data_IF_781983864139
#
_entry.id   IF_781983864139
#
_cell.length_a   1.000
_cell.length_b   1.000
_cell.length_c   1.000
_cell.angle_alpha   90.00
_cell.angle_beta   90.00
_cell.angle_gamma   90.00
#
_symmetry.space_group_name_H-M   'P 1'
#
loop_
_entity.id
_entity.type
_entity.pdbx_description
1 polymer ?
#
# COMPACT_ATOMS: atom_id res chain seq x y z
N UNK A 1 -7.25 -18.58 -12.75
CA UNK A 1 -7.33 -16.93 -12.58
C UNK A 1 -6.47 -16.15 -13.19
N UNK A 2 -7.25 -15.05 -13.23
CA UNK A 2 -5.89 -14.22 -14.38
C UNK A 2 -4.98 -13.55 -12.62
N UNK A 3 -4.06 -13.40 -12.50
CA UNK A 3 -3.28 -12.55 -11.53
C UNK A 3 -3.91 -10.86 -11.69
N UNK A 4 -4.60 -10.33 -10.45
CA UNK A 4 -5.47 -9.59 -9.98
C UNK A 4 -4.08 -8.23 -10.00
N UNK A 5 -3.79 -7.18 -10.15
CA UNK A 5 -2.63 -6.00 -9.29
C UNK A 5 -3.25 -4.54 -9.53
N UNK A 6 -4.05 -4.69 -8.19
CA UNK A 6 -4.15 -4.99 -7.41
C UNK A 6 -4.99 -6.11 -6.84
N UNK A 7 -4.79 -6.97 -6.00
CA UNK A 7 -5.38 -8.52 -5.75
C UNK A 7 -7.11 -7.85 -5.68
N UNK A 8 -6.96 -6.97 -4.63
CA UNK A 8 -8.44 -6.16 -4.65
C UNK A 8 -8.29 -4.65 -4.32
N UNK A 9 -8.85 -4.09 -5.21
CA UNK A 9 -9.12 -2.71 -5.62
C UNK A 9 -9.66 -1.69 -4.14
N UNK A 10 -9.79 -0.95 -3.48
CA UNK A 10 -10.49 -0.68 -2.00
C UNK A 10 -11.64 -0.39 -2.44
N UNK A 11 -11.72 0.55 -3.44
CA UNK A 11 -13.25 1.23 -3.83
C UNK A 11 -13.25 1.47 -5.89
N UNK A 12 -14.23 1.04 -6.25
CA UNK A 12 -14.56 1.27 -7.71
C UNK A 12 -15.59 2.31 -7.98
N UNK A 13 -15.63 3.21 -8.38
CA UNK A 13 -16.80 4.24 -8.79
C UNK A 13 -17.71 3.55 -9.44
N UNK A 14 -19.14 3.47 -8.62
CA UNK A 14 -20.29 2.19 -9.22
C UNK A 14 -20.59 2.87 -10.62
N UNK A 15 -20.07 4.19 -10.84
CA UNK A 15 -20.98 4.78 -12.28
C UNK A 15 -19.61 4.19 -13.52
N UNK A 16 -18.52 4.14 -13.31
CA UNK A 16 -17.77 3.48 -13.98
C UNK A 16 -17.65 2.10 -14.80
N UNK A 17 -18.85 1.56 -14.19
CA UNK A 17 -18.60 -0.11 -13.99
C UNK A 17 -17.47 -0.75 -14.03
N UNK A 18 -16.30 -0.25 -13.59
CA UNK A 18 -15.10 -0.85 -13.70
C UNK A 18 -15.09 -2.14 -13.06
N UNK A 19 -15.56 -2.24 -11.94
CA UNK A 19 -15.95 -3.23 -10.86
C UNK A 19 -16.12 -4.41 -11.16
N UNK A 20 -17.51 -4.51 -12.20
CA UNK A 20 -17.76 -5.83 -13.44
C UNK A 20 -17.04 -6.10 -14.07
N UNK A 21 -15.91 -4.86 -15.01
CA UNK A 21 -14.84 -5.32 -15.82
C UNK A 21 -13.93 -5.82 -15.06
N UNK A 22 -13.28 -5.45 -13.73
CA UNK A 22 -12.84 -6.34 -12.70
C UNK A 22 -12.78 -7.68 -12.42
N UNK A 23 -14.02 -7.93 -12.75
CA UNK A 23 -14.32 -9.43 -11.63
C UNK A 23 -14.53 -10.41 -12.92
N UNK A 24 -14.53 -9.97 -14.04
CA UNK A 24 -14.78 -10.35 -15.32
C UNK A 24 -13.36 -10.82 -15.93
N UNK A 25 -12.20 -10.06 -15.61
CA UNK A 25 -11.37 -10.00 -16.40
C UNK A 25 -10.30 -11.33 -14.99
N UNK A 26 -10.90 -11.18 -13.71
CA UNK A 26 -10.34 -11.76 -12.86
C UNK A 26 -10.92 -13.26 -13.41
N UNK A 27 -11.78 -13.70 -14.31
CA UNK A 27 -11.80 -14.79 -14.44
C UNK A 27 -11.14 -15.60 -16.08
N UNK A 28 -10.23 -14.83 -16.31
CA UNK A 28 -9.25 -14.95 -17.26
C UNK A 28 -8.24 -16.42 -16.86
N UNK A 29 -7.73 -16.91 -17.65
CA UNK A 29 -6.70 -18.01 -16.70
C UNK A 29 -5.23 -17.76 -16.29
N UNK A 30 -4.43 -18.37 -15.71
CA UNK A 30 -3.87 -17.68 -15.05
C UNK A 30 -2.36 -17.45 -15.31
N UNK A 31 -2.72 -17.26 -17.00
CA UNK A 31 -1.22 -16.98 -17.88
C UNK A 31 -1.45 -15.36 -17.96
N UNK A 32 -2.72 -14.79 -17.50
CA UNK A 32 -3.11 -13.76 -17.56
C UNK A 32 -2.33 -12.72 -16.54
N UNK A 33 -1.80 -11.77 -16.60
CA UNK A 33 -1.85 -10.77 -15.59
C UNK A 33 -2.12 -9.36 -15.98
N UNK A 34 -3.09 -8.92 -14.82
CA UNK A 34 -4.10 -7.78 -15.10
C UNK A 34 -3.48 -6.64 -14.24
N UNK A 35 -3.22 -5.68 -14.50
CA UNK A 35 -2.35 -4.72 -13.77
C UNK A 35 -3.97 -2.99 -13.84
N UNK A 36 -5.27 -2.93 -12.54
CA UNK A 36 -6.25 -2.13 -12.41
C UNK A 36 -5.39 -0.30 -12.44
N UNK A 37 -5.63 0.62 -12.85
CA UNK A 37 -5.59 1.78 -12.49
C UNK A 37 -3.81 1.67 -12.47
N UNK A 38 -3.32 1.66 -13.59
CA UNK A 38 -1.92 1.68 -13.71
C UNK A 38 -1.66 2.69 -14.24
N UNK A 39 -0.68 3.70 -13.75
CA UNK A 39 -0.66 4.85 -13.99
C UNK A 39 1.25 5.25 -14.41
N UNK A 40 1.23 5.85 -15.47
CA UNK A 40 2.95 6.55 -16.02
C UNK A 40 3.14 8.42 -15.49
N UNK A 41 4.03 8.55 -14.28
CA UNK A 41 4.08 9.97 -14.29
C UNK A 41 5.44 10.20 -15.17
N UNK A 42 5.52 11.14 -16.45
CA UNK A 42 6.49 11.54 -17.11
C UNK A 42 6.88 13.12 -17.18
N UNK A 43 8.15 13.37 -17.10
CA UNK A 43 8.77 14.60 -16.54
C UNK A 43 9.69 15.05 -17.95
N UNK A 44 9.09 15.47 -18.53
CA UNK A 44 9.93 16.17 -19.96
C UNK A 44 9.96 17.30 -19.97
N UNK A 45 11.56 18.16 -20.15
CA UNK A 45 11.47 19.47 -20.82
C UNK A 45 10.69 20.57 -19.55
N UNK A 46 10.68 20.18 -18.01
CA UNK A 46 10.34 20.67 -17.09
C UNK A 46 8.68 20.72 -16.88
N UNK A 47 7.93 19.70 -17.80
CA UNK A 47 6.61 19.42 -17.77
C UNK A 47 6.03 18.17 -17.65
N UNK A 48 5.23 18.20 -16.22
CA UNK A 48 4.79 17.41 -15.81
C UNK A 48 3.82 16.58 -16.33
N UNK A 49 3.28 15.49 -16.72
CA UNK A 49 2.23 14.51 -16.88
C UNK A 49 2.34 13.12 -16.50
N UNK A 50 0.72 13.38 -16.18
CA UNK A 50 0.53 12.18 -15.36
C UNK A 50 -0.70 11.05 -15.76
N UNK A 51 -0.66 9.74 -16.63
CA UNK A 51 -1.92 9.71 -17.35
C UNK A 51 -2.06 8.12 -16.53
N UNK A 52 -3.27 7.73 -16.50
CA UNK A 52 -4.06 6.52 -15.75
C UNK A 52 -4.12 5.72 -17.20
N UNK A 53 -4.16 4.08 -16.71
CA UNK A 53 -4.99 3.37 -17.78
C UNK A 53 -5.37 2.60 -17.09
N UNK A 54 -6.99 2.41 -17.29
CA UNK A 54 -8.00 1.38 -16.18
C UNK A 54 -7.65 0.35 -16.17
N UNK A 55 -6.97 -0.55 -17.50
CA UNK A 55 -6.22 -1.80 -17.27
C UNK A 55 -5.31 -1.82 -18.46
N UNK A 56 -4.11 -2.46 -17.68
CA UNK A 56 -3.25 -3.30 -18.59
C UNK A 56 -3.35 -4.78 -18.45
N UNK A 57 -3.33 -5.31 -19.34
CA UNK A 57 -3.20 -6.35 -19.30
C UNK A 57 -1.98 -7.45 -20.29
N UNK A 58 -1.49 -8.31 -19.19
CA UNK A 58 -0.22 -9.01 -20.16
C UNK A 58 -0.26 -10.35 -19.93
N UNK A 59 -0.17 -10.75 -21.25
CA UNK A 59 0.24 -12.54 -21.28
C UNK A 59 1.20 -12.61 -22.03
N UNK A 60 2.02 -13.49 -21.22
CA UNK A 60 3.49 -13.65 -22.05
C UNK A 60 3.48 -13.95 -23.66
N UNK A 61 2.62 -14.86 -23.94
CA UNK A 61 2.62 -15.57 -25.31
C UNK A 61 2.18 -14.87 -26.28
N UNK A 62 0.84 -13.85 -26.22
CA UNK A 62 0.22 -12.61 -26.58
C UNK A 62 0.98 -11.50 -26.79
N UNK A 63 1.01 -10.75 -25.47
CA UNK A 63 1.58 -9.71 -25.36
C UNK A 63 1.10 -8.89 -24.46
N UNK A 64 0.94 -7.38 -24.34
CA UNK A 64 0.54 -6.05 -23.41
C UNK A 64 -0.84 -5.79 -24.30
N UNK A 65 -1.93 -5.70 -23.90
CA UNK A 65 -3.13 -4.25 -23.95
C UNK A 65 -3.18 -3.83 -23.35
N UNK A 66 -3.39 -2.25 -23.32
CA UNK A 66 -3.81 -1.19 -22.74
C UNK A 66 -5.39 -1.05 -22.93
N UNK A 67 -5.76 -1.04 -22.13
CA UNK A 67 -7.67 -1.17 -22.19
C UNK A 67 -8.06 0.02 -21.45
N UNK A 68 -8.70 0.98 -22.40
CA UNK A 68 -9.71 2.37 -21.72
C UNK A 68 -11.28 1.65 -21.23
N UNK A 69 -11.99 1.84 -20.42
CA UNK A 69 -13.23 1.58 -20.16
C UNK A 69 -14.23 3.17 -20.04
N UNK A 70 -15.07 2.80 -20.69
CA UNK A 70 -16.03 3.80 -20.65
C UNK A 70 -17.56 3.37 -20.58
N UNK A 71 -17.80 3.72 -18.98
CA UNK A 71 -19.08 3.03 -19.31
C UNK A 71 -20.41 4.34 -19.54
N UNK A 72 -21.61 3.71 -19.38
CA UNK A 72 -22.47 4.93 -19.66
C UNK A 72 -23.01 5.06 -21.41
N UNK A 73 -23.28 6.23 -21.87
CA UNK A 73 -23.45 6.67 -23.15
C UNK A 73 -22.52 7.66 -23.31
N UNK A 74 -22.10 7.17 -24.76
CA UNK A 74 -21.07 8.01 -25.76
C UNK A 74 -21.19 8.40 -27.05
N UNK A 75 -21.11 8.96 -27.52
CA UNK A 75 -21.43 9.74 -28.68
C UNK A 75 -20.75 10.20 -29.51
N UNK A 76 -20.37 9.76 -30.54
CA UNK A 76 -19.37 10.73 -31.70
C UNK A 76 -19.92 11.70 -32.94
N UNK A 77 -20.04 13.05 -32.70
CA UNK A 77 -20.53 14.17 -33.11
C UNK A 77 -19.90 14.97 -33.73
N UNK A 78 -19.78 15.66 -35.29
CA UNK A 78 -18.55 16.50 -35.70
C UNK A 78 -17.14 16.57 -35.05
N UNK A 79 -16.54 14.41 -35.24
CA UNK A 79 -15.54 14.72 -35.06
C UNK A 79 -14.94 14.36 -33.84
N UNK A 80 -16.07 14.99 -32.76
CA UNK A 80 -15.79 15.16 -31.11
C UNK A 80 -16.48 13.50 -30.51
N UNK A 81 -15.81 13.41 -29.41
CA UNK A 81 -16.54 12.40 -28.79
C UNK A 81 -17.22 13.02 -27.67
N UNK A 82 -18.48 12.83 -27.03
CA UNK A 82 -18.85 13.45 -25.79
C UNK A 82 -19.39 12.26 -25.21
N UNK A 83 -19.63 12.79 -24.02
CA UNK A 83 -20.18 11.94 -22.67
C UNK A 83 -21.56 12.30 -23.00
N UNK A 84 -22.52 11.28 -22.16
CA UNK A 84 -23.98 11.36 -22.64
C UNK A 84 -24.47 12.65 -22.39
N UNK A 85 -23.93 13.51 -21.50
CA UNK A 85 -24.42 14.82 -21.00
C UNK A 85 -23.84 16.18 -22.11
N UNK A 86 -23.31 15.75 -23.20
CA UNK A 86 -22.93 16.39 -24.12
C UNK A 86 -21.75 17.38 -23.97
N UNK A 87 -21.01 17.03 -22.98
CA UNK A 87 -19.55 17.37 -22.79
C UNK A 87 -18.46 16.92 -23.84
N UNK A 88 -17.60 17.70 -24.46
CA UNK A 88 -16.57 17.00 -24.80
C UNK A 88 -15.78 16.16 -24.13
N UNK A 89 -15.41 15.20 -24.31
CA UNK A 89 -13.98 13.69 -23.48
C UNK A 89 -13.34 14.59 -23.72
N UNK A 90 -12.11 14.61 -22.75
CA UNK A 90 -10.88 14.99 -22.73
C UNK A 90 -9.94 13.85 -23.84
N UNK A 91 -8.62 14.55 -24.34
CA UNK A 91 -7.42 13.56 -24.75
C UNK A 91 -8.22 13.19 -26.00
N UNK A 92 -8.76 13.60 -26.82
CA UNK A 92 -9.32 13.48 -27.95
C UNK A 92 -10.52 11.79 -28.05
N UNK A 93 -10.48 11.51 -27.08
CA UNK A 93 -11.78 10.40 -27.13
C UNK A 93 -10.99 8.98 -26.04
N UNK A 94 -11.53 8.13 -26.58
CA UNK A 94 -10.97 7.28 -25.72
C UNK A 94 -10.48 6.14 -26.49
N UNK A 95 -10.26 6.14 -27.47
CA UNK A 95 -9.09 5.56 -28.82
C UNK A 95 -8.15 6.21 -28.41
N UNK A 96 -8.03 7.55 -28.53
CA UNK A 96 -6.96 8.23 -28.49
C UNK A 96 -6.15 8.18 -27.35
N UNK A 97 -7.13 8.04 -25.79
CA UNK A 97 -6.45 7.65 -24.80
C UNK A 97 -6.15 6.21 -24.61
N UNK A 98 -6.59 5.64 -25.34
CA UNK A 98 -6.20 4.06 -24.84
C UNK A 98 -4.84 4.07 -26.02
N UNK A 99 -4.95 4.51 -26.96
CA UNK A 99 -3.33 4.25 -27.93
C UNK A 99 -2.06 5.14 -27.51
N UNK A 100 -2.69 6.51 -26.77
CA UNK A 100 -1.76 7.49 -26.00
C UNK A 100 -1.20 6.37 -24.94
N UNK A 101 -1.98 5.99 -24.18
CA UNK A 101 -1.56 5.41 -23.20
C UNK A 101 -0.50 4.30 -23.16
N UNK A 102 -0.80 2.98 -24.67
CA UNK A 102 0.13 2.48 -24.94
C UNK A 102 1.43 2.94 -25.57
N UNK A 103 1.71 4.11 -26.35
CA UNK A 103 2.52 4.62 -26.86
C UNK A 103 3.53 5.22 -25.29
N UNK A 104 2.84 5.66 -24.42
CA UNK A 104 3.59 5.87 -23.04
C UNK A 104 4.06 4.81 -22.13
N UNK A 105 3.23 3.92 -22.50
CA UNK A 105 3.78 2.06 -21.83
C UNK A 105 5.15 1.86 -22.52
N UNK A 106 4.88 1.79 -23.90
CA UNK A 106 6.22 1.91 -24.45
C UNK A 106 7.46 2.66 -24.85
N UNK A 107 7.07 3.75 -24.61
CA UNK A 107 8.38 4.75 -24.46
C UNK A 107 8.72 4.43 -22.58
N UNK A 108 7.90 4.02 -21.93
CA UNK A 108 8.68 4.18 -20.12
C UNK A 108 9.50 2.96 -20.41
N UNK A 109 9.33 1.79 -21.06
CA UNK A 109 9.83 0.30 -21.04
C UNK A 109 11.14 0.60 -22.20
N UNK A 110 10.79 1.52 -22.99
CA UNK A 110 12.20 2.00 -24.05
C UNK A 110 13.42 2.99 -23.19
N UNK A 111 12.51 3.59 -22.11
CA UNK A 111 14.02 3.92 -21.28
C UNK A 111 14.12 3.56 -20.06
N UNK A 112 13.62 2.34 -20.18
CA UNK A 112 14.35 0.99 -18.99
C UNK A 112 15.32 0.31 -19.80
N UNK A 113 15.77 -0.21 -18.60
CA UNK A 113 17.23 -1.60 -18.89
C UNK A 113 16.41 -2.56 -19.64
N UNK A 114 15.08 -2.63 -20.19
CA UNK A 114 14.06 -3.15 -20.79
C UNK A 114 13.60 -3.29 -21.95
N UNK A 115 14.25 -2.00 -23.01
CA UNK A 115 13.94 -1.71 -24.19
C UNK A 115 14.24 -2.70 -25.27
N UNK A 116 15.17 -3.84 -25.38
CA UNK A 116 14.56 -5.19 -25.79
C UNK A 116 13.53 -5.71 -25.98
N UNK A 117 12.51 -5.49 -25.00
CA UNK A 117 10.89 -6.19 -24.84
C UNK A 117 10.10 -6.11 -25.99
N UNK A 118 10.49 -4.52 -26.21
CA UNK A 118 9.55 -3.93 -27.51
C UNK A 118 9.92 -4.49 -28.75
N UNK A 119 11.30 -5.25 -29.04
CA UNK A 119 11.40 -6.00 -30.05
C UNK A 119 10.85 -7.60 -30.35
N UNK A 120 10.38 -7.98 -28.92
CA UNK A 120 10.10 -9.26 -28.78
C UNK A 120 8.55 -9.57 -28.49
N UNK A 121 7.65 -8.23 -27.81
CA UNK A 121 6.46 -7.84 -27.52
C UNK A 121 5.85 -7.31 -28.42
N UNK A 122 4.05 -7.68 -28.25
CA UNK A 122 3.39 -6.86 -29.02
C UNK A 122 2.42 -6.18 -28.27
N UNK A 123 2.68 -5.02 -28.57
CA UNK A 123 1.55 -3.73 -27.69
C UNK A 123 0.43 -3.28 -28.48
N UNK A 124 -0.99 -3.43 -27.55
CA UNK A 124 -1.89 -2.83 -28.89
C UNK A 124 -2.61 -2.43 -27.60
N UNK A 125 -3.94 -1.37 -28.05
CA UNK A 125 -4.75 -0.98 -27.29
C UNK A 125 -5.86 -1.00 -27.79
N UNK A 126 -7.42 -0.94 -26.76
CA UNK A 126 -8.89 -1.35 -26.80
C UNK A 126 -9.64 -0.25 -26.16
N UNK A 127 -10.58 -0.52 -26.19
CA UNK A 127 -11.89 0.46 -25.66
C UNK A 127 -12.92 -0.44 -25.19
N UNK A 128 -13.12 -0.39 -23.64
CA UNK A 128 -14.35 -1.78 -23.36
C UNK A 128 -15.82 -0.17 -23.26
N UNK A 129 -16.53 -0.65 -23.74
CA UNK A 129 -17.64 -0.12 -23.35
C UNK A 129 -18.69 -1.24 -22.73
N UNK A 130 -18.98 -1.13 -21.88
CA UNK A 130 -19.66 -2.29 -20.61
C UNK A 130 -21.10 -2.56 -21.08
N UNK A 131 -21.37 -1.00 -21.24
CA UNK A 131 -23.03 -0.64 -21.55
C UNK A 131 -23.47 -0.75 -23.12
N UNK A 132 -22.94 -1.68 -24.41
CA UNK A 132 -23.28 -1.46 -25.48
C UNK A 132 -22.92 -2.73 -25.98
N UNK A 133 -23.97 -3.28 -26.40
CA UNK A 133 -23.84 -5.00 -27.03
C UNK A 133 -23.24 -4.81 -28.40
N UNK A 134 -22.75 -6.50 -28.97
CA UNK A 134 -22.21 -6.45 -30.17
C UNK A 134 -23.18 -6.27 -31.06
N UNK A 135 -24.68 -6.68 -30.96
CA UNK A 135 -25.81 -6.56 -31.96
C UNK A 135 -26.01 -4.46 -32.40
N UNK A 136 -25.96 -4.13 -31.47
CA UNK A 136 -25.63 -2.49 -31.30
C UNK A 136 -23.85 -1.61 -32.41
N UNK A 137 -23.47 -2.75 -31.57
CA UNK A 137 -21.94 -2.40 -32.18
C UNK A 137 -21.93 -2.52 -33.35
N UNK A 138 -22.83 -4.06 -34.00
CA UNK A 138 -22.84 -4.35 -35.81
C UNK A 138 -23.56 -2.95 -36.26
N UNK A 139 -24.80 -2.50 -35.82
CA UNK A 139 -25.52 -1.63 -36.81
C UNK A 139 -24.78 -0.07 -36.38
N UNK A 140 -24.07 0.01 -35.90
CA UNK A 140 -23.22 1.03 -35.67
C UNK A 140 -22.35 1.59 -36.66
N UNK A 141 -22.31 2.81 -37.46
CA UNK A 141 -20.91 3.67 -38.30
C UNK A 141 -19.99 3.98 -37.48
N UNK A 142 -18.37 3.13 -37.28
CA UNK A 142 -17.77 3.83 -36.08
C UNK A 142 -17.02 4.85 -36.48
N UNK A 143 -16.22 5.68 -35.74
CA UNK A 143 -15.36 6.59 -36.09
C UNK A 143 -14.58 5.73 -36.46
N UNK A 144 -12.93 6.77 -38.02
CA UNK A 144 -11.99 5.69 -38.21
C UNK A 144 -10.96 5.59 -37.34
N UNK A 145 -11.06 6.40 -35.95
CA UNK A 145 -10.10 5.59 -35.67
C UNK A 145 -10.59 4.18 -34.31
N UNK A 146 -11.97 4.07 -34.72
CA UNK A 146 -12.85 2.69 -34.15
C UNK A 146 -12.49 1.77 -35.00
N UNK A 147 -11.85 0.59 -34.97
CA UNK A 147 -11.64 -0.61 -35.90
C UNK A 147 -12.81 -1.55 -34.74
N UNK A 148 -13.44 -2.34 -35.20
CA UNK A 148 -14.68 -3.39 -34.21
C UNK A 148 -13.78 -4.13 -33.40
N UNK A 149 -12.36 -4.92 -34.03
CA UNK A 149 -11.66 -5.22 -33.49
C UNK A 149 -10.97 -4.48 -32.15
N UNK A 150 -10.89 -3.57 -31.96
CA UNK A 150 -10.02 -3.17 -31.06
C UNK A 150 -11.37 -2.63 -29.51
N UNK A 151 -12.67 -2.91 -30.05
CA UNK A 151 -14.03 -2.61 -29.27
C UNK A 151 -14.19 -3.94 -28.53
N UNK A 152 -14.01 -3.77 -26.73
CA UNK A 152 -15.10 -4.73 -25.69
C UNK A 152 -16.63 -3.97 -25.86
N UNK A 153 -17.44 -4.93 -25.69
CA UNK A 153 -18.75 -4.88 -25.56
C UNK A 153 -19.32 -5.40 -24.40
N UNK A 154 -20.74 -5.80 -23.79
CA UNK A 154 -20.84 -6.03 -22.95
C UNK A 154 -20.50 -7.79 -22.63
N UNK A 155 -21.13 -8.47 -23.70
CA UNK A 155 -20.49 -9.35 -23.84
C UNK A 155 -19.35 -10.23 -23.21
N UNK A 156 -18.15 -9.06 -23.69
CA UNK A 156 -17.01 -8.99 -22.72
C UNK A 156 -16.98 -9.32 -21.35
N UNK A 157 -18.54 -8.77 -20.56
CA UNK A 157 -18.18 -9.49 -19.27
C UNK A 157 -18.51 -10.85 -18.77
N UNK A 158 -18.37 -11.37 -19.67
CA UNK A 158 -18.85 -12.98 -19.80
C UNK A 158 -17.75 -13.79 -20.55
N UNK A 159 -17.03 -13.47 -21.27
CA UNK A 159 -16.37 -13.97 -22.10
C UNK A 159 -14.96 -12.87 -22.54
N UNK A 160 -14.78 -12.33 -21.83
CA UNK A 160 -13.25 -11.31 -21.94
C UNK A 160 -12.06 -12.12 -22.48
N UNK A 161 -11.44 -13.25 -22.44
CA UNK A 161 -10.66 -14.08 -23.10
C UNK A 161 -11.23 -13.81 -24.69
N UNK A 162 -12.28 -14.30 -25.30
CA UNK A 162 -12.79 -13.54 -26.37
C UNK A 162 -12.38 -12.84 -27.38
N UNK A 163 -12.47 -11.48 -26.56
CA UNK A 163 -12.55 -10.28 -27.25
C UNK A 163 -11.07 -9.55 -27.09
N UNK A 164 -10.55 -10.06 -26.19
CA UNK A 164 -8.78 -10.01 -25.68
C UNK A 164 -8.00 -11.04 -26.77
N UNK A 165 -8.22 -12.17 -27.65
CA UNK A 165 -7.83 -12.96 -28.32
C UNK A 165 -8.11 -12.07 -29.49
N UNK A 166 -9.00 -11.81 -30.17
CA UNK A 166 -9.08 -10.81 -31.26
C UNK A 166 -8.28 -9.71 -31.64
N UNK A 167 -8.16 -9.14 -30.29
CA UNK A 167 -6.93 -8.38 -30.18
C UNK A 167 -5.82 -9.03 -30.70
N UNK A 168 -5.63 -9.45 -29.71
CA UNK A 168 -3.89 -10.33 -29.61
C UNK A 168 -3.55 -10.83 -31.25
N UNK A 169 -4.51 -11.18 -31.44
CA UNK A 169 -4.55 -12.06 -33.16
C UNK A 169 -4.18 -10.68 -34.38
N UNK A 170 -4.36 -9.19 -34.50
CA UNK A 170 -3.99 -8.44 -34.75
C UNK A 170 -2.39 -8.78 -35.59
N UNK A 171 -2.02 -8.48 -36.74
CA UNK A 171 -0.89 -8.11 -36.79
C UNK A 171 -0.52 -7.18 -36.75
N UNK A 172 0.81 -6.62 -36.43
CA UNK A 172 1.21 -5.19 -36.32
C UNK A 172 2.41 -4.74 -37.46
N UNK A 173 1.82 -3.52 -38.11
CA UNK A 173 3.28 -3.02 -39.34
C UNK A 173 4.68 -2.92 -39.03
N UNK A 174 4.94 -3.52 -37.84
CA UNK A 174 6.36 -3.22 -37.28
C UNK A 174 6.66 -5.41 -37.61
N UNK A 175 5.55 -5.64 -37.53
CA UNK A 175 5.86 -7.45 -37.84
C UNK A 175 6.61 -8.04 -36.58
N UNK A 176 6.20 -7.30 -35.04
CA UNK A 176 7.00 -8.03 -34.26
C UNK A 176 5.93 -9.48 -33.23
N UNK A 177 6.90 -10.42 -33.44
CA UNK A 177 6.07 -11.41 -32.86
C UNK A 177 6.38 -11.30 -31.06
N UNK A 178 5.19 -11.77 -30.10
CA UNK A 178 6.05 -12.19 -29.01
C UNK A 178 6.29 -13.49 -28.91
N UNK A 179 7.53 -13.32 -28.37
CA UNK A 179 8.54 -14.50 -27.38
C UNK A 179 9.30 -14.23 -26.87
N UNK A 180 8.55 -13.48 -25.59
CA UNK A 180 9.28 -13.68 -24.36
C UNK A 180 9.31 -14.84 -23.58
N UNK A 181 11.00 -14.85 -23.09
CA UNK A 181 11.45 -15.61 -22.31
C UNK A 181 10.11 -15.85 -20.82
N UNK A 182 10.43 -17.04 -19.84
CA UNK A 182 9.94 -16.60 -18.21
C UNK A 182 10.76 -15.62 -17.47
N UNK A 183 12.02 -15.33 -17.84
CA UNK A 183 13.06 -13.99 -17.22
C UNK A 183 12.20 -13.12 -17.77
N UNK A 184 12.40 -12.70 -18.63
CA UNK A 184 12.05 -11.41 -19.68
C UNK A 184 10.58 -11.06 -18.95
N UNK A 185 9.45 -12.16 -18.86
CA UNK A 185 8.66 -11.85 -18.65
C UNK A 185 8.13 -11.45 -17.09
N UNK A 186 9.01 -12.29 -16.20
CA UNK A 186 9.35 -11.60 -14.46
C UNK A 186 9.86 -10.48 -14.58
N UNK A 187 10.99 -9.91 -15.03
CA UNK A 187 11.58 -8.94 -15.40
C UNK A 187 10.55 -7.53 -15.75
N UNK A 188 9.96 -8.08 -16.80
CA UNK A 188 8.48 -7.14 -17.01
C UNK A 188 7.69 -6.65 -15.85
N UNK A 189 6.88 -7.84 -15.56
CA UNK A 189 6.16 -7.71 -14.41
C UNK A 189 7.11 -6.83 -13.00
N UNK A 190 8.00 -7.42 -12.89
CA UNK A 190 8.89 -7.04 -11.47
C UNK A 190 9.42 -5.25 -11.90
N UNK A 191 9.84 -5.01 -12.57
CA UNK A 191 10.92 -3.74 -13.34
C UNK A 191 9.78 -2.57 -13.87
N UNK A 192 8.49 -3.25 -14.57
CA UNK A 192 7.62 -1.98 -15.30
C UNK A 192 6.56 -1.68 -14.50
N UNK A 193 5.43 -3.25 -14.29
CA UNK A 193 4.29 -3.03 -13.94
C UNK A 193 4.14 -3.14 -12.24
N UNK A 194 4.77 -3.92 -11.89
CA UNK A 194 4.85 -3.92 -10.13
C UNK A 194 5.95 -3.63 -9.40
N UNK A 195 6.65 -2.72 -9.71
CA UNK A 195 8.18 -2.52 -9.26
C UNK A 195 7.96 -2.25 -7.09
N UNK A 196 8.53 -3.22 -6.98
CA UNK A 196 8.92 -3.07 -5.18
C UNK A 196 9.71 -1.62 -5.09
N UNK A 197 9.37 -1.10 -4.38
CA UNK A 197 9.75 0.29 -3.91
C UNK A 197 9.89 0.00 -2.61
N UNK A 198 11.01 0.26 -2.11
CA UNK A 198 11.23 0.28 -0.15
C UNK A 198 12.32 1.28 -0.55
N UNK A 199 11.81 2.28 0.85
CA UNK A 199 13.18 3.29 1.19
C UNK A 199 12.97 2.82 2.57
N UNK A 200 15.13 2.66 2.77
CA UNK A 200 15.24 2.27 4.00
C UNK A 200 16.14 3.49 4.29
N UNK A 201 15.68 4.47 5.23
CA UNK A 201 16.69 5.59 5.66
C UNK A 201 18.06 5.08 6.00
N UNK A 202 18.83 5.50 5.68
CA UNK A 202 20.26 5.64 5.06
C UNK A 202 20.70 6.24 7.22
N UNK A 203 20.98 5.02 8.01
CA UNK A 203 21.73 5.54 9.09
C UNK A 203 22.24 6.37 9.88
N UNK A 204 22.66 7.63 8.71
CA UNK A 204 23.13 8.77 8.67
C UNK A 204 22.36 10.09 8.47
N UNK A 205 21.25 9.64 7.68
CA UNK A 205 19.95 10.52 7.34
C UNK A 205 19.21 10.67 8.55
N UNK A 206 19.15 9.34 9.28
CA UNK A 206 17.60 9.00 10.14
C UNK A 206 18.02 9.76 11.26
N UNK A 207 19.22 10.53 11.91
CA UNK A 207 19.28 11.52 13.16
C UNK A 207 18.69 12.54 12.76
N UNK A 208 19.11 13.37 12.07
CA UNK A 208 18.56 14.76 11.21
C UNK A 208 17.19 14.66 11.17
N UNK A 209 16.35 13.65 9.81
CA UNK A 209 15.35 13.30 9.81
C UNK A 209 14.29 12.93 11.43
N UNK A 210 14.92 12.01 12.16
CA UNK A 210 14.26 11.82 13.30
C UNK A 210 13.94 12.86 14.22
N UNK A 211 14.59 13.96 14.37
CA UNK A 211 14.90 15.33 15.06
C UNK A 211 13.57 15.41 14.34
N UNK A 212 13.86 16.36 12.96
CA UNK A 212 12.65 17.06 12.13
C UNK A 212 11.57 17.16 12.56
N UNK A 213 11.44 15.16 12.20
CA UNK A 213 9.37 14.70 12.35
C UNK A 213 9.38 14.46 13.75
N UNK A 214 10.54 14.34 14.53
CA UNK A 214 10.40 14.46 16.24
C UNK A 214 9.45 15.92 16.70
N UNK A 215 10.49 16.83 16.29
CA UNK A 215 10.03 18.49 16.31
C UNK A 215 8.82 18.82 16.08
N UNK A 216 8.32 18.26 14.78
CA UNK A 216 7.27 18.53 14.23
C UNK A 216 5.98 18.14 14.98
N UNK A 217 6.02 16.47 15.43
CA UNK A 217 5.47 15.90 16.07
C UNK A 217 5.29 16.05 17.80
N UNK A 218 5.84 16.54 18.19
CA UNK A 218 6.24 17.66 19.40
C UNK A 218 5.34 19.02 19.76
N UNK A 219 5.17 19.24 18.37
CA UNK A 219 4.62 20.79 18.21
C UNK A 219 3.40 20.61 18.34
N UNK A 220 2.57 19.74 17.61
CA UNK A 220 1.43 19.47 17.66
C UNK A 220 0.80 18.61 19.12
N UNK A 221 1.61 18.08 19.75
CA UNK A 221 1.63 16.93 20.88
C UNK A 221 2.13 17.71 22.29
N UNK A 222 2.79 18.80 22.20
CA UNK A 222 3.41 19.56 23.56
C UNK A 222 2.20 19.66 24.31
N UNK A 223 1.11 20.30 23.70
CA UNK A 223 -0.02 20.50 24.87
C UNK A 223 -0.16 18.88 25.87
N UNK A 224 -0.72 17.82 25.15
CA UNK A 224 -0.67 16.80 25.68
C UNK A 224 0.86 16.11 26.35
N UNK A 225 1.63 16.31 26.10
CA UNK A 225 3.01 16.18 27.37
C UNK A 225 3.14 16.81 28.38
N UNK A 226 3.15 18.19 28.07
CA UNK A 226 2.44 19.44 29.57
C UNK A 226 1.32 18.72 30.44
N UNK A 227 0.04 18.47 29.70
CA UNK A 227 -0.83 18.01 30.38
C UNK A 227 -0.43 16.47 31.30
N UNK A 228 0.04 15.75 30.69
CA UNK A 228 0.99 14.47 31.38
C UNK A 228 1.69 14.83 32.34
N UNK A 229 2.24 15.68 32.28
CA UNK A 229 3.16 15.96 33.52
C UNK A 229 2.95 16.12 34.85
N UNK A 230 1.73 16.78 34.63
CA UNK A 230 1.12 16.90 36.28
C UNK A 230 -0.28 15.64 36.54
N UNK A 231 0.10 14.50 35.59
CA UNK A 231 -0.81 13.55 36.04
C UNK A 231 0.02 12.20 36.55
N UNK A 232 -0.71 11.61 38.02
CA UNK A 232 -0.12 10.75 38.31
C UNK A 232 -0.43 9.34 37.64
N UNK A 233 -1.42 9.26 36.91
CA UNK A 233 -1.93 7.93 35.94
C UNK A 233 -2.53 8.92 34.95
N UNK A 234 -2.65 8.29 33.53
CA UNK A 234 -3.01 8.71 32.01
C UNK A 234 -2.94 7.84 31.35
N UNK A 235 -4.15 7.99 30.37
CA UNK A 235 -4.12 6.93 28.94
C UNK A 235 -4.44 8.10 27.80
N UNK A 236 -3.44 7.18 26.65
CA UNK A 236 -4.01 8.30 25.57
C UNK A 236 -4.16 7.74 24.69
N UNK A 237 -5.27 7.58 24.41
CA UNK A 237 -5.63 6.33 23.09
C UNK A 237 -6.23 7.66 21.93
N UNK A 238 -5.67 6.84 20.72
CA UNK A 238 -5.91 7.53 19.68
C UNK A 238 -5.85 6.16 18.45
N UNK A 239 -6.30 6.86 17.22
CA UNK A 239 -6.19 6.28 16.18
C UNK A 239 -4.67 5.70 15.86
N UNK A 240 -4.33 4.42 15.12
CA UNK A 240 -3.43 3.93 14.55
C UNK A 240 -2.60 4.92 13.65
N UNK A 241 -1.02 5.16 14.09
CA UNK A 241 -0.48 6.09 13.25
C UNK A 241 -0.46 7.97 13.61
N UNK A 242 -0.99 7.97 15.13
CA UNK A 242 -1.50 9.19 15.41
C UNK A 242 -0.07 9.46 16.54
N UNK A 243 0.96 8.69 16.36
CA UNK A 243 2.27 8.89 17.11
C UNK A 243 1.77 8.69 18.92
N UNK A 244 1.29 8.28 19.40
CA UNK A 244 1.11 7.09 20.29
C UNK A 244 2.46 6.93 21.07
N UNK A 245 3.05 5.76 20.78
CA UNK A 245 4.31 5.29 20.91
C UNK A 245 5.45 6.92 21.17
N UNK A 246 5.38 7.73 19.96
CA UNK A 246 6.19 8.82 20.16
C UNK A 246 6.04 9.66 21.49
N UNK A 247 4.83 10.01 21.86
CA UNK A 247 4.33 10.58 22.65
C UNK A 247 4.98 9.78 24.02
N UNK A 248 4.91 8.36 24.28
CA UNK A 248 5.17 7.85 25.04
C UNK A 248 7.19 7.46 25.01
N UNK A 249 7.87 8.05 24.18
CA UNK A 249 9.19 7.80 24.23
C UNK A 249 9.87 9.06 24.35
N UNK A 250 8.75 10.23 24.41
CA UNK A 250 9.47 11.45 25.06
C UNK A 250 8.95 11.32 26.35
N UNK A 251 7.90 11.00 26.86
CA UNK A 251 7.51 10.94 28.05
C UNK A 251 8.56 10.22 29.13
N UNK A 252 9.24 9.45 28.52
CA UNK A 252 10.02 8.40 28.43
C UNK A 252 11.57 9.45 28.99
N UNK A 253 12.00 9.85 27.98
CA UNK A 253 12.77 10.57 27.58
C UNK A 253 13.01 11.74 28.79
N UNK A 254 11.48 12.40 29.04
CA UNK A 254 11.45 13.94 29.94
C UNK A 254 11.90 13.37 31.71
N UNK A 255 11.35 11.98 32.18
CA UNK A 255 11.57 11.30 32.81
C UNK A 255 13.89 11.02 33.53
N UNK A 256 13.65 10.53 32.16
CA UNK A 256 15.39 10.41 32.23
C UNK A 256 16.11 11.75 32.20
N UNK A 257 15.26 12.74 31.86
CA UNK A 257 16.07 13.82 31.71
C UNK A 257 16.58 14.51 33.01
N UNK A 258 15.12 14.23 34.06
CA UNK A 258 15.25 14.61 35.57
C UNK A 258 15.66 13.88 36.43
N UNK A 259 16.82 12.92 35.82
CA UNK A 259 17.24 11.83 36.75
C UNK A 259 16.05 10.49 37.24
N UNK A 260 15.46 10.16 36.59
CA UNK A 260 14.65 9.28 37.10
C UNK A 260 14.49 8.18 36.28
N UNK A 261 14.28 6.64 36.69
CA UNK A 261 14.10 5.68 36.39
C UNK A 261 12.86 5.13 35.66
N UNK A 262 13.08 4.56 34.23
CA UNK A 262 11.22 4.24 33.48
C UNK A 262 11.38 2.78 32.75
N UNK A 263 10.48 2.09 33.16
CA UNK A 263 10.18 0.91 32.44
C UNK A 263 9.32 1.17 31.64
N UNK A 264 9.89 0.45 30.50
CA UNK A 264 8.82 0.89 28.97
C UNK A 264 8.40 -0.45 29.02
N UNK A 265 7.34 -0.14 28.62
CA UNK A 265 6.99 -2.06 28.61
C UNK A 265 5.93 -1.88 27.32
N UNK A 266 6.44 -2.79 25.79
CA UNK A 266 6.00 -3.30 24.91
C UNK A 266 5.42 -4.26 24.84
N UNK A 267 4.34 -4.29 23.73
CA UNK A 267 3.47 -5.54 23.56
C UNK A 267 4.39 -6.62 23.09
N UNK A 268 5.47 -5.91 21.36
CA UNK A 268 6.23 -7.07 21.04
C UNK A 268 7.93 -6.64 20.99
N UNK A 269 8.60 -7.80 20.97
CA UNK A 269 10.04 -7.94 20.68
C UNK A 269 10.62 -6.69 19.81
N UNK A 270 10.33 -7.19 18.52
CA UNK A 270 10.75 -5.91 17.32
C UNK A 270 10.58 -4.81 17.61
N UNK A 271 9.60 -4.26 18.24
CA UNK A 271 9.31 -2.74 18.54
C UNK A 271 10.21 -2.35 19.98
N UNK A 272 10.16 -3.68 21.24
CA UNK A 272 11.07 -3.67 21.89
C UNK A 272 12.28 -3.14 21.14
N UNK A 273 12.79 -3.91 20.47
CA UNK A 273 14.64 -4.02 20.16
C UNK A 273 14.59 -2.66 19.03
N UNK A 274 13.93 -2.51 18.33
CA UNK A 274 13.81 -0.89 17.95
C UNK A 274 13.89 -0.08 18.84
N UNK A 275 13.04 0.53 19.67
CA UNK A 275 13.34 0.93 20.78
C UNK A 275 14.31 1.32 21.29
N UNK A 276 15.07 0.28 21.69
CA UNK A 276 16.55 -0.13 22.26
C UNK A 276 17.39 1.06 21.48
N UNK A 277 17.13 0.48 20.34
CA UNK A 277 18.62 0.59 19.17
C UNK A 277 18.30 2.10 18.94
N UNK A 278 17.15 2.64 18.37
CA UNK A 278 16.77 4.27 18.53
C UNK A 278 16.84 5.00 19.15
N UNK A 279 16.26 5.14 20.62
CA UNK A 279 15.97 5.69 21.63
C UNK A 279 17.24 5.38 22.77
N UNK A 280 18.58 4.54 22.95
CA UNK A 280 18.97 4.18 24.05
C UNK A 280 19.48 5.19 25.01
N UNK A 281 18.94 5.08 26.23
CA UNK A 281 19.22 5.77 27.36
C UNK A 281 19.20 5.39 28.85
N UNK A 282 20.33 5.26 29.61
CA UNK A 282 20.80 4.65 30.84
C UNK A 282 19.75 4.50 31.79
N UNK A 283 18.72 5.87 31.86
CA UNK A 283 17.25 5.36 32.51
C UNK A 283 16.34 4.87 32.19
N UNK A 284 16.09 4.85 31.20
CA UNK A 284 14.97 4.05 30.58
C UNK A 284 15.51 2.28 29.79
N UNK A 285 14.33 1.50 30.68
CA UNK A 285 14.42 0.21 30.48
C UNK A 285 13.59 -0.68 29.56
N UNK A 286 14.00 -0.51 28.17
CA UNK A 286 12.75 -1.72 27.45
C UNK A 286 12.69 -2.83 27.76
N UNK A 287 11.37 -3.66 27.95
CA UNK A 287 10.87 -4.28 27.80
C UNK A 287 9.16 -5.33 27.07
N UNK A 288 9.70 -6.32 26.82
CA UNK A 288 8.08 -7.29 26.59
C UNK A 288 7.66 -7.32 28.15
N UNK A 289 6.57 -7.51 28.67
CA UNK A 289 6.24 -8.27 29.73
C UNK A 289 6.74 -9.48 30.33
N UNK A 290 6.80 -10.82 28.83
CA UNK A 290 7.65 -12.01 29.27
C UNK A 290 8.93 -11.65 29.34
N UNK A 291 9.38 -10.63 28.86
CA UNK A 291 11.01 -10.47 28.72
C UNK A 291 11.35 -9.24 30.47
N UNK A 292 10.43 -8.69 30.43
CA UNK A 292 10.65 -8.43 32.25
C UNK A 292 10.24 -9.40 33.10
N UNK A 293 9.19 -9.87 33.08
CA UNK A 293 9.04 -11.37 34.32
C UNK A 293 10.40 -12.54 34.06
N UNK A 294 10.68 -12.75 33.13
CA UNK A 294 12.15 -13.21 32.90
C UNK A 294 13.46 -12.54 33.66
N UNK A 295 13.30 -11.05 33.49
CA UNK A 295 14.11 -10.42 34.18
C UNK A 295 14.51 -10.26 35.56
N UNK A 296 13.11 -10.10 36.09
CA UNK A 296 12.14 -10.13 37.11
C UNK A 296 13.04 -11.10 38.45
N UNK A 297 12.68 -12.65 37.74
CA UNK A 297 12.78 -13.65 37.85
C UNK A 297 14.22 -14.38 37.81
N UNK A 298 15.12 -13.40 37.51
CA UNK A 298 16.49 -14.08 36.82
C UNK A 298 15.98 -15.49 36.06
N UNK A 299 15.67 -15.65 35.01
CA UNK A 299 14.65 -16.92 34.63
C UNK A 299 14.67 -16.84 32.96
N UNK A 300 15.58 -17.85 32.25
CA UNK A 300 15.49 -17.92 30.63
C UNK A 300 13.91 -17.83 30.26
N UNK A 301 12.78 -18.97 31.10
CA UNK A 301 11.33 -19.03 30.73
C UNK A 301 10.41 -17.81 31.68
N UNK A 302 9.16 -17.06 30.83
CA UNK A 302 8.65 -16.08 32.04
C UNK A 302 8.12 -17.36 33.17
N UNK A 303 8.07 -16.80 34.35
CA UNK A 303 7.60 -17.32 36.04
C UNK A 303 6.12 -16.28 36.21
N UNK A 304 5.11 -16.65 36.11
CA UNK A 304 4.29 -15.44 35.86
C UNK A 304 4.05 -15.29 37.57
N UNK A 305 3.71 -16.55 38.40
CA UNK A 305 3.61 -16.47 39.90
C UNK A 305 4.59 -16.30 40.68
N UNK A 306 5.69 -16.57 40.43
CA UNK A 306 6.93 -15.79 41.29
C UNK A 306 6.95 -14.46 40.76
N UNK A 307 7.17 -14.02 39.88
CA UNK A 307 7.02 -12.34 39.40
C UNK A 307 5.94 -11.69 40.05
N UNK A 308 4.91 -12.51 40.20
CA UNK A 308 3.98 -11.85 41.24
C UNK A 308 4.33 -11.64 42.62
N UNK A 309 4.75 -12.63 43.04
CA UNK A 309 5.16 -12.77 44.52
C UNK A 309 6.54 -11.89 44.91
N UNK A 310 7.20 -11.87 43.80
CA UNK A 310 8.41 -10.38 43.91
C UNK A 310 8.00 -8.83 43.71
N UNK A 311 6.77 -8.83 42.75
CA UNK A 311 6.09 -7.32 42.72
C UNK A 311 5.68 -7.46 44.32
N UNK A 312 4.64 -7.97 44.87
CA UNK A 312 4.04 -8.08 46.12
C UNK A 312 5.41 -7.89 46.85
N UNK A 313 6.52 -8.44 46.85
CA UNK A 313 8.09 -8.10 47.94
C UNK A 313 8.32 -6.62 47.49
N UNK A 314 8.29 -6.19 46.50
CA UNK A 314 8.12 -4.31 45.80
C UNK A 314 7.60 -3.60 46.69
N UNK A 315 6.00 -3.57 46.43
CA UNK A 315 4.95 -3.18 47.04
C UNK A 315 5.24 -2.87 48.88
N UNK A 316 5.56 -3.81 49.60
CA UNK A 316 5.48 -3.76 51.06
C UNK A 316 6.98 -3.34 51.03
N UNK A 317 8.29 -3.37 50.63
CA UNK A 317 9.53 -3.00 50.61
C UNK A 317 9.50 -1.62 50.10
N UNK A 318 9.00 -1.19 49.51
CA UNK A 318 8.97 0.25 48.85
C UNK A 318 10.16 0.72 47.94
N UNK A 319 10.85 -0.79 47.48
CA UNK A 319 12.31 -0.54 46.64
C UNK A 319 12.09 -1.18 45.28
N UNK A 320 11.03 -0.63 44.37
CA UNK A 320 10.63 -0.98 43.23
C UNK A 320 11.86 -0.33 42.60
N UNK A 321 12.58 -0.66 41.14
CA UNK A 321 13.59 0.02 40.80
C UNK A 321 13.24 0.85 39.81
N UNK A 322 12.39 1.41 39.23
CA UNK A 322 11.21 2.33 38.63
C UNK A 322 10.57 3.19 38.85
N UNK A 323 11.02 4.57 38.97
CA UNK A 323 9.90 5.35 39.77
C UNK A 323 8.83 5.47 39.09
N UNK A 324 9.11 5.40 37.42
CA UNK A 324 7.89 5.35 36.28
C UNK A 324 7.57 4.49 35.30
N UNK A 325 6.54 4.26 35.16
CA UNK A 325 6.14 2.79 34.02
C UNK A 325 5.43 3.67 32.96
N UNK A 326 5.68 3.08 31.16
CA UNK A 326 4.94 3.74 30.51
C UNK A 326 4.89 2.51 29.91
N UNK A 327 3.95 2.25 29.33
CA UNK A 327 2.94 1.18 29.00
C UNK A 327 2.78 1.19 27.56
N UNK A 328 3.40 1.14 26.73
CA UNK A 328 2.57 1.21 24.75
C UNK A 328 1.79 -0.45 24.17
N UNK A 329 0.83 0.16 23.39
CA UNK A 329 -0.04 -1.22 22.58
C UNK A 329 -0.54 -1.93 24.08
N UNK A 330 -1.14 -0.91 25.31
CA UNK A 330 -1.72 -1.71 26.38
C UNK A 330 -2.91 -2.50 26.42
N UNK A 331 -3.85 -1.82 25.22
CA UNK A 331 -4.85 -3.03 24.97
C UNK A 331 -4.62 -4.19 24.28
N UNK A 332 -3.33 -4.37 23.80
CA UNK A 332 -3.25 -5.33 23.60
C UNK A 332 -2.90 -7.12 24.45
N UNK A 333 -2.26 -6.53 25.78
CA UNK A 333 -1.71 -7.17 26.85
C UNK A 333 -3.45 -7.71 27.64
N UNK A 334 -2.93 -9.01 27.89
CA UNK A 334 -3.76 -9.93 28.36
C UNK A 334 -4.65 -10.60 27.22
N UNK A 335 -4.78 -10.48 26.09
CA UNK A 335 -5.28 -11.05 24.72
C UNK A 335 -5.17 -12.60 25.31
N UNK A 336 -3.71 -13.11 25.25
CA UNK A 336 -3.86 -14.21 24.85
C UNK A 336 -2.84 -14.83 26.53
N UNK A 337 -2.33 -13.64 27.04
CA UNK A 337 -1.97 -14.35 28.54
C UNK A 337 -2.51 -13.54 29.91
N UNK A 338 -3.80 -14.14 30.25
CA UNK A 338 -4.26 -13.61 31.12
C UNK A 338 -3.68 -12.89 32.23
N UNK A 339 -2.49 -13.63 32.91
CA UNK A 339 -1.70 -13.06 33.64
C UNK A 339 -0.47 -11.81 33.50
N UNK A 340 -0.66 -11.12 32.49
CA UNK A 340 0.06 -10.03 31.77
C UNK A 340 -0.58 -8.86 32.35
N UNK A 341 -2.44 -9.36 32.52
CA UNK A 341 -2.86 -8.03 33.40
C UNK A 341 -2.50 -8.05 34.63
N UNK A 342 -2.41 -8.88 35.07
CA UNK A 342 -1.82 -9.04 36.67
C UNK A 342 -0.60 -8.33 37.20
N UNK A 343 0.25 -8.97 36.11
CA UNK A 343 1.28 -8.11 36.64
C UNK A 343 1.47 -7.02 36.09
N UNK A 344 1.15 -5.98 35.42
CA UNK A 344 0.51 -4.60 35.07
C UNK A 344 0.05 -3.66 36.06
N UNK A 345 -1.07 -4.71 36.50
CA UNK A 345 -2.05 -4.21 37.84
C UNK A 345 -1.30 -4.09 39.36
N UNK A 346 -0.45 -5.50 39.30
CA UNK A 346 0.38 -4.94 40.46
C UNK A 346 1.88 -3.73 40.48
N UNK A 347 1.74 -4.00 39.24
CA UNK A 347 3.34 -2.55 39.05
C UNK A 347 2.62 -1.39 39.24
N UNK A 348 1.19 -1.14 38.33
CA UNK A 348 0.55 -0.02 38.90
C UNK A 348 0.30 0.12 40.12
N UNK A 349 -0.32 -0.76 41.18
CA UNK A 349 -0.06 -0.54 42.95
C UNK A 349 1.28 0.12 43.56
N UNK A 350 2.05 -0.69 43.08
CA UNK A 350 3.73 -0.31 43.12
C UNK A 350 3.87 1.42 42.45
N UNK A 351 3.36 1.56 42.11
CA UNK A 351 3.78 3.18 41.38
C UNK A 351 2.67 4.41 42.03
N UNK A 352 1.45 4.00 41.83
CA UNK A 352 0.48 4.85 42.39
C UNK A 352 0.77 4.64 43.89
#
# INVERSE_FOLDING_TARGET
MAVMIPERPRTFDPASQEGLMFEALELLPDEYYVFHSFRIADVRNNRFSENETDFVIFNRNKGVICLEAKAGQVRYENGIWLYGSGIPMHNGGPFNQASSNKYRLMRYISDSNLSNILEKCKFFHGVWFPSISDDKLRSMTLPPEAAKELVLTKEALQNPEVYLNRIFALELSSRVETSLSELESKRLIREIFCPQFNVFPSASFDADLKKIVFHRLLREQAGILDFLDEQLTAAVNGAAGTGKTMIAVEKASRHAAEGETVLFLCFNSKLKDYLEENYPNKLVAYYTIAGFVCRLCNSVTPDFDKAKSKLEDYYISGNFPFKHVIIDEGQDFGADIIEETDIISLIHDIIV
#
